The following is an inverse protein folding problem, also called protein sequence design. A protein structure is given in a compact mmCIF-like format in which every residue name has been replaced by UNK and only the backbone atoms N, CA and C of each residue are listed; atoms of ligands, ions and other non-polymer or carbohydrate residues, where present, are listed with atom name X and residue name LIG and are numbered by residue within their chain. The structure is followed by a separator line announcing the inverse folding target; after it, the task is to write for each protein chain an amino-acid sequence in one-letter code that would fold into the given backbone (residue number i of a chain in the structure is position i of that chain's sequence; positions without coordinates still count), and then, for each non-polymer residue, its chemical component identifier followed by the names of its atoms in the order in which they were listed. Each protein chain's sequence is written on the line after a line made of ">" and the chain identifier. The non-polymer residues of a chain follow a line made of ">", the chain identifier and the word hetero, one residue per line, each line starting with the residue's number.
data_IF_661254391970
#
_entry.id   IF_661254391970
#
_cell.length_a   1.000
_cell.length_b   1.000
_cell.length_c   1.000
_cell.angle_alpha   90.00
_cell.angle_beta   90.00
_cell.angle_gamma   90.00
#
_symmetry.space_group_name_H-M   'P 1'
#
loop_
_entity.id
_entity.type
_entity.pdbx_description
1 polymer ?
#
# COMPACT_ATOMS: atom_id res chain seq x y z
N UNK A 1 13.63 -3.53 -0.59
CA UNK A 1 13.04 -4.27 -1.73
C UNK A 1 11.23 -4.80 -0.82
N UNK A 2 10.55 -4.52 -2.27
CA UNK A 2 9.73 -5.09 -1.69
C UNK A 2 9.05 -6.94 -2.63
N UNK A 3 8.68 -7.26 -1.97
CA UNK A 3 8.24 -8.84 -2.48
C UNK A 3 6.58 -9.39 -1.73
N UNK A 4 5.89 -9.94 -2.60
CA UNK A 4 4.46 -10.32 -3.03
C UNK A 4 5.14 -12.26 -2.55
N UNK A 5 4.73 -12.19 -0.76
CA UNK A 5 4.40 -13.73 -0.64
C UNK A 5 3.93 -14.33 -1.81
N UNK A 6 2.61 -14.58 -2.31
CA UNK A 6 2.16 -15.20 -3.02
C UNK A 6 2.83 -15.61 -4.35
N UNK A 7 3.50 -14.36 -4.89
CA UNK A 7 5.06 -14.50 -6.21
C UNK A 7 5.77 -15.31 -5.77
N UNK A 8 6.40 -15.58 -4.50
CA UNK A 8 7.76 -16.18 -4.50
C UNK A 8 7.47 -17.22 -4.70
N UNK A 9 6.06 -18.23 -4.10
CA UNK A 9 5.81 -19.73 -4.59
C UNK A 9 6.26 -20.31 -6.11
N UNK A 10 6.08 -19.35 -6.59
CA UNK A 10 6.20 -19.37 -8.33
C UNK A 10 7.24 -18.92 -9.24
N UNK A 11 8.14 -17.90 -8.08
CA UNK A 11 8.96 -17.40 -8.47
C UNK A 11 10.01 -17.19 -7.50
N UNK A 12 10.86 -18.14 -6.92
CA UNK A 12 11.27 -17.87 -5.59
C UNK A 12 13.17 -17.57 -6.46
N UNK A 13 13.75 -17.13 -7.47
CA UNK A 13 14.26 -16.11 -8.14
C UNK A 13 14.27 -14.75 -7.42
N UNK A 14 13.15 -14.27 -7.38
CA UNK A 14 13.23 -13.00 -7.14
C UNK A 14 13.43 -12.92 -5.50
N UNK A 15 13.37 -13.59 -4.42
CA UNK A 15 13.93 -13.46 -3.33
C UNK A 15 15.53 -13.63 -3.46
N UNK A 16 15.92 -14.91 -4.35
CA UNK A 16 17.58 -14.68 -4.39
C UNK A 16 18.31 -13.05 -4.98
N UNK A 17 17.73 -11.88 -5.98
CA UNK A 17 17.90 -11.49 -6.78
C UNK A 17 17.67 -10.39 -6.03
N UNK A 18 16.57 -10.01 -4.37
CA UNK A 18 16.39 -9.22 -3.47
C UNK A 18 17.72 -9.42 -2.36
N UNK A 19 17.73 -10.41 -2.14
CA UNK A 19 18.85 -11.04 -1.12
C UNK A 19 20.58 -10.38 -1.52
N UNK A 20 20.35 -10.51 -2.96
CA UNK A 20 22.13 -10.59 -3.67
C UNK A 20 21.64 -8.66 -3.87
N UNK A 21 20.91 -8.12 -4.00
CA UNK A 21 20.99 -6.52 -4.04
C UNK A 21 21.31 -6.12 -2.59
N UNK A 22 21.59 -7.12 -1.43
CA UNK A 22 21.55 -6.42 -0.28
C UNK A 22 21.05 -5.16 0.32
N UNK A 23 19.78 -5.08 -0.06
CA UNK A 23 19.43 -4.10 0.69
C UNK A 23 19.16 -3.71 2.49
N UNK A 24 19.18 -2.37 2.86
CA UNK A 24 19.18 -2.30 4.06
C UNK A 24 17.84 -3.08 4.99
N UNK A 25 16.32 -3.00 3.68
CA UNK A 25 15.26 -3.73 4.19
C UNK A 25 14.60 -4.72 2.91
N UNK A 26 13.98 -5.53 3.49
CA UNK A 26 13.28 -6.43 2.53
C UNK A 26 11.77 -6.11 3.29
N UNK A 27 10.87 -6.07 2.89
CA UNK A 27 9.21 -6.43 3.24
C UNK A 27 8.88 -7.38 2.69
N UNK A 28 8.75 -8.22 3.10
CA UNK A 28 7.96 -9.74 2.37
C UNK A 28 6.38 -9.66 3.17
N UNK A 29 5.06 -9.80 1.87
CA UNK A 29 4.00 -9.39 2.40
C UNK A 29 2.88 -9.66 1.52
N UNK A 30 1.79 -9.68 1.88
CA UNK A 30 0.68 -10.54 1.49
C UNK A 30 0.86 -12.43 0.78
N UNK A 31 1.07 -12.46 2.22
CA UNK A 31 0.91 -14.11 2.32
C UNK A 31 2.11 -14.44 3.21
N UNK A 32 2.41 -15.91 3.46
CA UNK A 32 2.89 -16.66 5.03
C UNK A 32 4.64 -15.82 4.61
N UNK A 33 4.93 -15.53 5.71
CA UNK A 33 6.65 -15.05 5.79
C UNK A 33 7.14 -15.90 5.62
N UNK A 34 7.25 -16.89 7.04
CA UNK A 34 7.49 -18.08 7.54
C UNK A 34 8.63 -18.41 6.90
N UNK A 35 8.72 -18.67 5.53
CA UNK A 35 9.50 -19.83 4.54
C UNK A 35 10.76 -19.03 3.95
N UNK A 36 10.68 -17.74 4.13
CA UNK A 36 11.93 -16.70 3.83
C UNK A 36 12.29 -15.69 4.59
N UNK A 37 11.65 -15.27 5.66
CA UNK A 37 12.59 -14.66 6.52
C UNK A 37 13.50 -14.76 7.21
N UNK A 38 13.57 -16.36 7.63
CA UNK A 38 14.97 -16.67 7.79
C UNK A 38 16.36 -16.77 6.67
N UNK A 39 15.88 -16.92 5.57
CA UNK A 39 16.96 -16.49 4.56
C UNK A 39 17.53 -15.48 4.28
N UNK A 40 16.27 -14.17 4.43
CA UNK A 40 16.83 -12.96 4.37
C UNK A 40 17.41 -12.10 5.73
N UNK A 41 17.49 -12.89 6.61
CA UNK A 41 18.10 -12.70 8.51
C UNK A 41 19.35 -13.24 8.31
N UNK A 42 19.42 -14.39 7.78
CA UNK A 42 21.02 -15.09 7.13
C UNK A 42 21.62 -14.46 6.74
N UNK A 43 21.38 -13.37 5.85
CA UNK A 43 21.95 -12.59 5.16
C UNK A 43 22.09 -11.12 5.60
N UNK A 44 22.02 -11.11 6.66
CA UNK A 44 22.00 -9.31 7.59
C UNK A 44 21.21 -8.60 7.02
N UNK A 45 19.98 -8.95 6.36
CA UNK A 45 19.08 -7.87 6.03
C UNK A 45 18.04 -8.14 6.72
N UNK A 46 17.45 -6.64 7.31
CA UNK A 46 16.14 -6.24 7.99
C UNK A 46 15.19 -6.72 7.42
N UNK A 47 13.83 -7.58 8.03
CA UNK A 47 12.88 -7.78 7.01
C UNK A 47 11.77 -7.68 7.56
N UNK A 48 10.71 -7.03 7.16
CA UNK A 48 8.91 -6.48 7.46
C UNK A 48 8.42 -6.72 7.00
N UNK A 49 7.03 -7.08 7.64
CA UNK A 49 5.78 -7.41 6.73
C UNK A 49 4.34 -6.50 6.58
N UNK A 50 4.04 -6.18 5.94
CA UNK A 50 2.32 -5.57 6.10
C UNK A 50 1.59 -6.66 6.50
N UNK A 51 0.85 -6.17 7.03
CA UNK A 51 -0.16 -6.78 8.17
C UNK A 51 -1.94 -6.10 7.86
N UNK A 52 -3.05 -6.64 7.82
CA UNK A 52 -3.83 -6.03 8.09
C UNK A 52 -4.78 -6.38 9.05
N UNK A 53 -4.52 -7.61 9.90
CA UNK A 53 -4.83 -7.83 11.42
C UNK A 53 -4.24 -8.23 12.01
N UNK A 54 -4.46 -8.20 13.35
CA UNK A 54 -3.91 -8.68 15.22
C UNK A 54 -2.65 -10.27 14.69
N UNK A 55 -3.68 -11.25 13.68
CA UNK A 55 -3.27 -12.50 13.27
C UNK A 55 -2.21 -12.73 12.59
N UNK A 56 -2.25 -11.70 11.22
CA UNK A 56 -0.97 -11.45 10.31
C UNK A 56 -0.06 -10.97 11.11
N UNK A 57 -0.34 -9.85 12.20
CA UNK A 57 0.87 -9.74 12.85
C UNK A 57 1.69 -10.62 14.16
N UNK A 58 0.90 -11.69 14.53
CA UNK A 58 0.91 -12.00 15.22
C UNK A 58 2.22 -13.07 14.32
N UNK A 59 1.60 -13.38 13.55
CA UNK A 59 2.29 -14.73 12.77
C UNK A 59 3.64 -14.25 12.14
N UNK A 60 3.59 -12.90 11.56
CA UNK A 60 4.93 -12.12 10.94
C UNK A 60 5.88 -12.15 12.52
N UNK A 61 5.37 -11.60 13.21
CA UNK A 61 6.28 -11.64 14.65
C UNK A 61 7.08 -12.85 14.74
N UNK A 62 6.08 -13.99 14.88
CA UNK A 62 6.90 -15.29 15.08
C UNK A 62 7.44 -15.52 13.93
N UNK A 63 7.01 -15.44 12.84
CA UNK A 63 8.17 -15.87 11.92
C UNK A 63 9.96 -15.17 12.28
N UNK A 64 9.50 -13.98 12.83
CA UNK A 64 11.08 -13.41 13.56
C UNK A 64 11.05 -12.10 12.37
N UNK A 65 10.16 -11.21 11.57
CA UNK A 65 10.40 -10.30 11.34
C UNK A 65 11.07 -9.06 12.07
N UNK A 66 11.82 -8.17 11.63
CA UNK A 66 12.05 -6.91 12.81
C UNK A 66 10.93 -6.01 13.06
N UNK A 67 10.18 -5.86 12.20
CA UNK A 67 9.14 -5.07 12.38
C UNK A 67 8.10 -5.24 11.18
N UNK A 68 6.49 -4.50 12.15
CA UNK A 68 5.91 -4.82 11.30
C UNK A 68 5.18 -3.20 10.59
N UNK A 69 4.47 -3.79 9.55
CA UNK A 69 3.73 -2.44 8.74
C UNK A 69 2.13 -3.02 8.83
N UNK A 70 1.37 -1.85 9.88
CA UNK A 70 0.03 -2.03 10.16
C UNK A 70 -0.41 -1.28 9.07
N UNK A 71 -1.19 -1.96 8.13
CA UNK A 71 -1.81 -0.77 6.75
C UNK A 71 -3.44 -0.88 6.97
N UNK A 72 -4.07 0.33 7.26
CA UNK A 72 -5.30 0.07 7.15
C UNK A 72 -6.12 0.16 6.01
N UNK A 73 -7.15 -0.20 5.45
CA UNK A 73 -8.25 0.03 4.60
C UNK A 73 -8.17 1.28 3.39
N UNK A 74 -7.72 1.79 4.28
CA UNK A 74 -7.46 3.27 3.70
C UNK A 74 -6.30 3.91 3.05
N UNK A 75 -5.68 2.61 3.04
CA UNK A 75 -4.06 2.85 2.04
C UNK A 75 -4.61 2.72 0.88
N UNK A 76 -3.76 2.97 -0.14
CA UNK A 76 -3.81 2.94 -1.58
C UNK A 76 -3.34 1.42 -1.76
N UNK A 77 -3.39 0.96 -3.34
CA UNK A 77 -3.17 -0.28 -3.43
C UNK A 77 -3.48 -1.92 -3.10
N UNK A 78 -2.76 -3.17 -2.71
CA UNK A 78 -2.62 -3.59 -1.91
C UNK A 78 -3.46 -3.91 -0.66
N UNK A 79 -3.74 -4.14 -0.11
CA UNK A 79 -3.92 -4.49 1.19
C UNK A 79 -5.70 -5.01 1.57
N UNK A 80 -5.96 -5.39 2.64
CA UNK A 80 -7.13 -5.55 3.48
C UNK A 80 -8.06 -4.36 3.16
N UNK A 81 -9.01 -4.94 3.08
CA UNK A 81 -10.15 -3.46 2.97
C UNK A 81 -10.94 -3.84 3.98
N UNK A 82 -10.73 -4.26 5.25
CA UNK A 82 -11.62 -4.37 6.15
C UNK A 82 -11.36 -3.41 7.62
N UNK A 83 -10.29 -3.14 8.15
CA UNK A 83 -9.62 -2.47 9.74
C UNK A 83 -9.66 -0.96 9.55
N UNK A 84 -10.10 -0.34 9.51
CA UNK A 84 -9.58 1.47 9.47
C UNK A 84 -8.06 1.39 10.20
N UNK A 85 -6.78 2.36 9.88
CA UNK A 85 -5.71 2.17 10.33
C UNK A 85 -5.38 2.73 11.85
N UNK A 86 -6.44 3.37 11.92
CA UNK A 86 -6.38 4.18 13.69
C UNK A 86 -6.77 2.45 14.79
N UNK A 87 -7.66 2.08 14.27
CA UNK A 87 -8.66 0.79 15.23
C UNK A 87 -7.17 -0.40 14.88
N UNK A 88 -6.74 -0.70 13.78
CA UNK A 88 -5.71 -1.78 13.79
C UNK A 88 -4.42 -1.42 13.77
N UNK A 89 -4.09 -0.04 14.44
CA UNK A 89 -2.99 0.22 14.76
C UNK A 89 -2.46 -0.27 16.26
N UNK A 90 -4.01 0.17 16.98
CA UNK A 90 -4.31 -0.12 18.38
C UNK A 90 -3.52 -1.52 18.91
N UNK A 91 -4.93 -2.58 18.03
CA UNK A 91 -4.79 -3.70 17.98
C UNK A 91 -3.77 -4.64 17.63
N UNK A 92 -2.93 -4.16 17.10
CA UNK A 92 -1.32 -4.70 16.66
C UNK A 92 -0.44 -4.66 17.62
N UNK A 93 -0.18 -2.58 18.29
CA UNK A 93 0.65 -2.88 19.08
C UNK A 93 0.46 -3.29 21.10
N UNK A 94 -0.96 -3.55 20.88
CA UNK A 94 -1.24 -4.64 22.17
C UNK A 94 -0.76 -5.94 21.71
N UNK A 95 -0.72 -6.53 20.75
CA UNK A 95 -0.69 -7.81 19.96
C UNK A 95 0.57 -8.33 19.57
N UNK A 96 1.66 -7.57 19.22
CA UNK A 96 2.95 -7.81 19.55
C UNK A 96 3.61 -6.34 19.95
N UNK A 97 4.78 -7.17 20.29
CA UNK A 97 6.38 -6.42 20.75
C UNK A 97 7.42 -6.01 20.13
N UNK A 98 7.26 -6.59 18.54
CA UNK A 98 8.23 -5.98 17.52
C UNK A 98 7.59 -4.85 17.46
N UNK A 99 8.83 -3.72 16.93
CA UNK A 99 8.30 -1.96 16.47
C UNK A 99 6.96 -2.41 15.31
N UNK A 100 6.46 -1.01 15.76
CA UNK A 100 5.30 -0.87 14.52
C UNK A 100 5.16 0.33 13.90
N UNK A 101 4.99 -0.07 12.56
CA UNK A 101 4.63 1.63 11.66
C UNK A 101 3.62 0.93 10.71
N UNK A 102 2.81 2.67 11.26
CA UNK A 102 1.47 2.69 10.59
C UNK A 102 1.58 2.95 9.62
N UNK A 103 0.56 2.65 8.65
CA UNK A 103 0.02 2.78 7.03
C UNK A 103 -1.45 2.86 6.75
N UNK A 104 -1.96 3.83 5.62
CA UNK A 104 -2.57 3.56 5.36
C UNK A 104 -3.53 5.29 5.84
N UNK A 105 -4.35 6.11 4.78
CA UNK A 105 -4.64 7.31 5.18
C UNK A 105 -3.55 8.57 5.64
N UNK A 106 -2.38 7.85 5.99
CA UNK A 106 -1.13 9.29 6.16
C UNK A 106 -0.82 9.62 5.08
N UNK A 107 -1.23 10.82 5.27
CA UNK A 107 -0.64 12.01 4.05
C UNK A 107 -0.02 13.49 4.41
N UNK A 108 0.20 13.73 5.79
CA UNK A 108 0.85 15.05 6.22
C UNK A 108 0.52 14.87 7.74
N UNK A 109 1.32 16.10 8.04
CA UNK A 109 1.76 15.59 9.72
C UNK A 109 1.36 15.70 10.96
N UNK A 110 0.13 15.89 9.97
CA UNK A 110 -1.43 15.63 11.48
C UNK A 110 -0.87 14.42 11.58
N UNK A 111 -1.75 13.31 10.26
CA UNK A 111 -1.70 12.05 10.14
C UNK A 111 -0.16 10.96 11.15
N UNK A 112 0.84 11.83 10.58
CA UNK A 112 2.22 11.06 11.37
C UNK A 112 1.93 11.28 12.92
N UNK A 113 1.71 12.83 13.12
CA UNK A 113 1.40 12.94 14.63
C UNK A 113 0.25 12.15 15.31
N UNK A 114 -0.76 12.09 14.72
CA UNK A 114 -1.49 10.99 15.70
C UNK A 114 -1.30 9.69 15.28
N UNK A 115 -0.60 8.55 14.53
CA UNK A 115 -0.08 7.25 14.68
C UNK A 115 1.05 7.09 15.53
N UNK A 116 1.65 8.73 15.80
CA UNK A 116 3.00 8.27 17.00
C UNK A 116 1.98 8.67 18.45
N UNK A 117 1.66 9.17 18.33
CA UNK A 117 0.98 9.51 19.94
C UNK A 117 0.30 7.95 20.02
N UNK A 118 -0.86 7.50 18.92
CA UNK A 118 -0.96 6.26 19.07
C UNK A 118 -0.21 4.77 19.63
N UNK A 119 0.86 4.79 19.70
CA UNK A 119 2.71 4.11 19.59
C UNK A 119 3.26 3.54 18.73
N UNK A 120 2.77 4.14 17.25
CA UNK A 120 4.10 3.51 16.28
C UNK A 120 4.85 4.40 16.08
N UNK A 121 6.13 3.67 16.09
CA UNK A 121 7.54 4.46 15.75
C UNK A 121 7.40 5.11 14.40
N UNK A 122 6.67 5.19 13.49
CA UNK A 122 6.74 6.12 12.36
C UNK A 122 5.55 6.06 11.33
N UNK A 123 5.59 6.09 10.18
CA UNK A 123 4.76 5.86 9.32
C UNK A 123 5.35 5.24 8.02
N UNK A 124 4.30 4.63 7.15
CA UNK A 124 5.13 3.78 6.16
C UNK A 124 3.85 4.83 4.93
N UNK A 125 4.33 5.49 4.30
CA UNK A 125 3.50 6.65 3.18
C UNK A 125 3.72 6.29 1.75
N UNK A 126 2.22 6.02 0.81
CA UNK A 126 2.36 5.58 -0.01
C UNK A 126 2.12 7.41 -1.18
N UNK A 127 0.82 7.11 -0.88
CA UNK A 127 -0.12 8.09 -1.74
C UNK A 127 0.37 9.72 -1.52
N UNK A 128 0.92 10.07 -0.54
CA UNK A 128 1.69 11.58 -0.56
C UNK A 128 2.57 11.60 -1.18
N UNK A 129 3.28 10.35 -1.49
CA UNK A 129 4.57 10.96 -2.74
C UNK A 129 3.91 10.60 -3.67
N UNK A 130 2.86 9.88 -4.58
CA UNK A 130 2.56 10.14 -5.79
C UNK A 130 2.57 11.52 -6.39
N UNK A 131 2.74 12.34 -5.91
CA UNK A 131 2.14 13.90 -6.57
C UNK A 131 3.98 14.34 -6.80
N UNK A 132 4.88 13.85 -6.22
CA UNK A 132 6.08 14.88 -6.41
C UNK A 132 6.69 14.35 -7.48
N UNK A 133 7.63 15.31 -7.48
CA UNK A 133 8.27 15.24 -9.05
C UNK A 133 9.07 14.41 -9.25
N UNK A 134 9.77 13.74 -8.34
CA UNK A 134 10.40 12.20 -8.47
C UNK A 134 9.33 11.16 -9.02
N UNK A 135 8.32 11.39 -8.37
CA UNK A 135 7.49 10.06 -9.07
C UNK A 135 7.52 9.75 -10.52
N UNK A 136 7.49 8.72 -10.88
CA UNK A 136 7.05 8.28 -12.19
C UNK A 136 5.77 8.26 -12.73
N UNK A 137 5.40 8.64 -11.81
CA UNK A 137 3.54 9.21 -11.92
C UNK A 137 3.53 10.60 -13.32
N UNK A 138 2.20 9.70 -14.34
CA UNK A 138 2.73 11.00 -15.58
C UNK A 138 1.63 12.08 -15.01
N UNK A 139 2.11 13.20 -15.72
CA UNK A 139 1.20 14.56 -15.61
C UNK A 139 -0.36 14.11 -15.57
N UNK A 140 -0.49 13.08 -16.10
CA UNK A 140 -1.99 13.38 -16.79
C UNK A 140 -3.01 12.46 -15.03
N UNK A 141 -1.83 11.44 -14.62
CA UNK A 141 -2.56 10.55 -13.59
C UNK A 141 -1.93 11.57 -12.86
N UNK A 142 -1.25 12.37 -12.63
CA UNK A 142 -0.94 13.23 -11.39
C UNK A 142 -1.96 14.50 -11.33
N UNK A 143 -2.60 15.11 -12.60
CA UNK A 143 -3.81 15.97 -12.10
C UNK A 143 -4.91 15.42 -11.80
N UNK A 144 -5.03 13.92 -12.05
CA UNK A 144 -6.24 12.73 -11.23
C UNK A 144 -6.12 13.32 -10.13
N UNK A 145 -5.08 12.80 -9.39
CA UNK A 145 -4.63 12.72 -8.19
C UNK A 145 -5.08 14.13 -7.45
N UNK A 146 -4.70 15.02 -8.05
CA UNK A 146 -4.85 16.44 -7.44
C UNK A 146 -6.46 17.07 -7.18
N UNK A 147 -7.11 16.24 -8.23
CA UNK A 147 -8.31 16.91 -8.64
C UNK A 147 -9.51 15.79 -7.62
N UNK A 148 -8.75 14.53 -7.28
CA UNK A 148 -9.43 14.03 -6.59
C UNK A 148 -9.89 14.64 -4.83
N UNK A 149 -11.23 13.98 -4.78
CA UNK A 149 -11.43 14.42 -3.04
C UNK A 149 -11.14 13.00 -2.37
N UNK A 150 -10.94 13.08 -1.22
CA UNK A 150 -11.57 12.19 0.01
C UNK A 150 -12.17 10.94 -0.04
N UNK A 151 -13.36 11.31 -0.56
CA UNK A 151 -14.17 10.19 -1.12
C UNK A 151 -14.24 9.77 -2.45
N UNK A 152 -12.96 10.13 -3.17
CA UNK A 152 -12.55 9.49 -5.16
C UNK A 152 -12.13 7.97 -5.05
N UNK A 153 -12.02 7.18 -4.11
CA UNK A 153 -10.95 6.02 -4.12
C UNK A 153 -12.38 5.01 -3.63
N UNK A 154 -12.27 3.70 -4.32
CA UNK A 154 -12.87 2.71 -4.20
C UNK A 154 -11.86 1.47 -3.99
N UNK A 155 -12.48 0.57 -3.35
CA UNK A 155 -11.54 -1.01 -2.47
C UNK A 155 -12.26 -2.10 -3.70
N UNK A 156 -11.58 -2.82 -4.19
CA UNK A 156 -11.85 -3.98 -4.85
C UNK A 156 -10.96 -4.29 -5.74
N UNK A 157 -11.44 -5.81 -6.54
CA UNK A 157 -10.57 -6.61 -7.25
C UNK A 157 -10.68 -6.31 -8.50
N UNK A 158 -11.68 -5.51 -9.22
CA UNK A 158 -12.21 -5.35 -10.75
C UNK A 158 -10.71 -4.83 -11.87
N UNK A 159 -9.49 -4.48 -11.19
CA UNK A 159 -7.97 -3.89 -11.95
C UNK A 159 -7.59 -5.56 -11.95
N UNK A 160 -7.93 -6.09 -10.76
CA UNK A 160 -6.88 -7.21 -10.71
C UNK A 160 -7.49 -8.27 -11.65
N UNK A 161 -8.55 -8.51 -11.62
CA UNK A 161 -9.52 -9.36 -12.75
C UNK A 161 -9.27 -9.03 -14.14
N UNK A 162 -9.62 -8.19 -14.40
CA UNK A 162 -9.05 -7.59 -15.81
C UNK A 162 -7.80 -7.57 -16.14
N UNK A 163 -7.07 -7.66 -15.13
CA UNK A 163 -5.42 -7.55 -15.55
C UNK A 163 -4.88 -9.23 -15.68
N UNK A 164 -5.85 -10.08 -15.66
CA UNK A 164 -5.78 -11.49 -14.82
C UNK A 164 -4.29 -11.85 -13.93
N UNK A 165 -4.36 -10.88 -12.43
CA UNK A 165 -3.39 -11.12 -11.83
C UNK A 165 -3.89 -11.95 -10.79
N UNK A 166 -3.20 -12.83 -10.41
CA UNK A 166 -4.02 -13.70 -9.38
C UNK A 166 -3.73 -13.56 -7.95
N UNK A 167 -3.82 -12.03 -7.44
CA UNK A 167 -4.02 -11.83 -6.06
C UNK A 167 -4.57 -12.66 -5.47
N UNK A 168 -4.65 -13.33 -3.91
CA UNK A 168 -5.38 -14.03 -3.14
C UNK A 168 -6.77 -12.88 -3.07
N UNK A 169 -7.72 -13.54 -2.38
CA UNK A 169 -9.17 -13.47 -2.86
C UNK A 169 -8.86 -11.86 -1.30
N UNK A 170 -8.41 -12.17 -0.50
CA UNK A 170 -8.33 -11.61 0.78
C UNK A 170 -8.08 -10.19 0.79
N UNK A 171 -6.81 -9.77 -0.75
CA UNK A 171 -6.33 -8.51 -1.10
C UNK A 171 -7.06 -7.99 -2.17
N UNK A 172 -7.61 -6.87 -2.29
CA UNK A 172 -7.99 -6.17 -3.19
C UNK A 172 -6.73 -4.87 -3.39
N UNK A 173 -7.52 -4.10 -4.49
CA UNK A 173 -6.64 -2.67 -4.70
C UNK A 173 -7.69 -1.39 -4.45
N UNK A 174 -7.21 -0.98 -3.22
CA UNK A 174 -7.65 0.63 -3.42
C UNK A 174 -6.92 1.10 -4.78
N UNK A 175 -7.85 2.09 -5.39
CA UNK A 175 -7.85 2.84 -6.39
C UNK A 175 -8.52 4.34 -6.56
N UNK A 176 -8.55 5.46 -7.52
CA UNK A 176 -9.50 6.25 -7.90
C UNK A 176 -10.40 5.78 -8.41
N UNK A 177 -11.50 5.82 -7.98
CA UNK A 177 -13.04 5.48 -8.56
C UNK A 177 -13.31 5.84 -10.01
N UNK A 178 -13.53 4.93 -11.09
CA UNK A 178 -13.49 5.34 -12.44
C UNK A 178 -14.68 4.81 -12.99
N UNK A 179 -15.35 4.90 -14.27
CA UNK A 179 -16.19 4.62 -15.05
C UNK A 179 -16.07 2.95 -14.89
N UNK A 180 -14.94 2.57 -15.23
CA UNK A 180 -14.67 0.81 -15.37
C UNK A 180 -15.06 0.54 -14.37
N UNK A 181 -14.46 0.99 -13.11
CA UNK A 181 -14.96 0.13 -11.78
C UNK A 181 -16.13 0.32 -11.25
N UNK A 182 -17.00 1.08 -11.66
CA UNK A 182 -18.43 1.17 -11.84
C UNK A 182 -19.06 0.60 -12.74
N UNK A 183 -18.53 -0.14 -13.49
CA UNK A 183 -18.94 -1.07 -14.94
C UNK A 183 -18.93 -2.58 -13.88
N UNK A 184 -18.23 -2.39 -13.51
CA UNK A 184 -17.61 -4.03 -13.12
C UNK A 184 -17.14 -4.22 -11.76
N UNK A 185 -17.50 -3.30 -10.41
CA UNK A 185 -17.43 -4.22 -9.04
C UNK A 185 -18.72 -4.99 -8.64
N UNK A 186 -19.47 -4.79 -9.07
CA UNK A 186 -20.49 -6.32 -8.75
C UNK A 186 -20.47 -7.08 -10.04
N UNK A 187 -19.66 -7.29 -10.56
CA UNK A 187 -19.72 -8.20 -12.06
C UNK A 187 -18.43 -8.65 -11.90
N UNK A 188 -17.80 -9.43 -11.48
CA UNK A 188 -16.67 -10.03 -11.23
C UNK A 188 -16.20 -10.89 -11.86
N UNK A 189 -17.40 -12.20 -12.29
CA UNK A 189 -17.23 -13.27 -12.70
C UNK A 189 -17.04 -12.90 -14.22
N UNK A 190 -18.38 -12.41 -14.73
CA UNK A 190 -18.30 -11.72 -16.01
C UNK A 190 -16.92 -10.90 -16.64
N UNK A 191 -16.35 -10.46 -15.44
CA UNK A 191 -15.32 -9.21 -15.48
C UNK A 191 -14.05 -10.27 -16.46
N UNK A 192 -13.97 -11.59 -15.32
CA UNK A 192 -13.04 -12.52 -16.03
C UNK A 192 -13.01 -13.33 -16.42
N UNK A 193 -14.25 -13.11 -17.67
CA UNK A 193 -14.22 -13.88 -18.88
C UNK A 193 -14.33 -13.02 -20.07
N UNK A 194 -13.92 -11.37 -19.94
CA UNK A 194 -14.34 -10.58 -20.85
C UNK A 194 -13.01 -10.05 -21.59
N UNK A 195 -12.76 -11.14 -22.33
CA UNK A 195 -11.58 -10.26 -22.95
C UNK A 195 -11.35 -9.21 -23.70
N UNK A 196 -12.47 -8.27 -24.04
CA UNK A 196 -12.63 -7.09 -24.26
C UNK A 196 -12.06 -6.41 -23.31
N UNK A 197 -12.79 -6.26 -22.07
CA UNK A 197 -12.80 -5.65 -20.92
C UNK A 197 -11.46 -5.41 -20.66
N UNK A 198 -10.85 -6.37 -20.85
CA UNK A 198 -9.15 -6.62 -20.40
C UNK A 198 -8.10 -6.03 -20.96
N UNK A 199 -8.78 -5.95 -22.68
CA UNK A 199 -7.93 -5.05 -23.65
C UNK A 199 -8.48 -3.59 -23.50
N UNK A 200 -9.74 -3.21 -23.40
CA UNK A 200 -10.07 -1.99 -23.23
C UNK A 200 -8.75 -1.64 -21.88
N UNK A 201 -9.14 -2.15 -20.93
CA UNK A 201 -7.78 -1.80 -20.11
C UNK A 201 -6.54 -1.07 -20.17
N UNK A 202 -6.09 -2.51 -20.81
CA UNK A 202 -5.09 -2.41 -21.34
C UNK A 202 -4.49 -0.82 -22.46
N UNK A 203 -5.13 -0.74 -23.29
CA UNK A 203 -5.45 0.37 -24.20
C UNK A 203 -5.69 1.61 -23.32
N UNK A 204 -6.40 1.45 -22.47
CA UNK A 204 -6.57 3.02 -21.46
C UNK A 204 -5.11 3.32 -20.76
N UNK A 205 -4.60 2.08 -20.18
CA UNK A 205 -3.37 2.62 -19.67
C UNK A 205 -2.29 2.84 -20.33
N UNK A 206 -2.28 2.46 -21.94
CA UNK A 206 -1.07 3.35 -22.58
C UNK A 206 -1.64 4.88 -23.56
N UNK A 207 -2.89 4.69 -23.30
CA UNK A 207 -3.26 6.34 -23.59
C UNK A 207 -3.50 6.93 -22.80
N UNK A 208 -3.20 6.69 -21.32
CA UNK A 208 -3.48 7.53 -20.18
C UNK A 208 -4.79 8.36 -19.76
N UNK A 209 -5.79 6.83 -20.46
CA UNK A 209 -7.47 7.37 -20.50
C UNK A 209 -7.32 6.58 -18.69
N UNK A 210 -7.71 7.63 -17.58
CA UNK A 210 -8.23 7.27 -16.23
C UNK A 210 -9.35 7.18 -16.30
N UNK A 211 -10.28 7.34 -17.08
CA UNK A 211 -11.98 7.34 -16.77
C UNK A 211 -11.73 5.61 -16.96
N UNK A 212 -11.00 4.93 -17.64
CA UNK A 212 -10.63 3.53 -17.27
C UNK A 212 -9.79 2.62 -17.04
N UNK A 213 -8.38 3.25 -16.70
CA UNK A 213 -6.97 3.36 -16.59
C UNK A 213 -7.14 3.43 -15.21
N UNK A 214 -6.75 2.34 -14.35
CA UNK A 214 -6.26 2.24 -13.03
C UNK A 214 -4.77 2.92 -12.57
N UNK A 215 -5.78 4.04 -11.36
CA UNK A 215 -4.63 4.88 -10.66
C UNK A 215 -4.74 4.31 -8.98
N UNK A 216 -3.46 3.37 -8.57
CA UNK A 216 -3.88 2.90 -7.22
C UNK A 216 -3.42 4.31 -6.07
N UNK A 217 -4.39 4.68 -5.58
CA UNK A 217 -4.59 6.07 -4.12
C UNK A 217 -5.05 5.40 -3.13
N UNK A 218 -4.42 5.94 -2.00
CA UNK A 218 -5.44 5.51 -0.90
C UNK A 218 -6.28 7.03 -0.41
N UNK A 219 -6.84 6.76 0.49
CA UNK A 219 -8.51 8.22 0.70
C UNK A 219 -7.34 9.24 1.17
N UNK A 220 -6.07 9.29 1.53
CA UNK A 220 -5.46 10.70 1.40
C UNK A 220 -5.38 11.16 0.19
N UNK A 221 -5.84 10.74 -0.75
CA UNK A 221 -5.24 11.52 -2.10
C UNK A 221 -6.23 13.01 -1.82
N UNK A 222 -6.90 13.20 -1.17
CA UNK A 222 -7.37 14.25 -1.12
C UNK A 222 -7.10 15.92 -0.09
N UNK A 223 -6.05 15.14 0.04
CA UNK A 223 -4.40 15.90 0.87
C UNK A 223 -3.49 16.44 -0.13
N UNK A 224 -3.51 15.72 -1.47
CA UNK A 224 -2.35 16.33 -2.32
C UNK A 224 -3.32 17.70 -2.57
N UNK A 225 -2.13 18.53 -3.31
CA UNK A 225 -2.93 20.07 -3.51
C UNK A 225 -1.87 20.40 -4.71
N UNK A 226 -0.74 19.34 -4.85
CA UNK A 226 -0.15 20.56 -5.78
C UNK A 226 1.75 19.35 -5.78
N UNK A 227 1.85 19.70 -6.75
CA UNK A 227 3.18 19.08 -6.88
C UNK A 227 4.23 19.81 -6.40
N UNK A 228 5.17 18.66 -5.80
CA UNK A 228 6.20 19.36 -4.75
C UNK A 228 7.50 18.45 -4.85
N UNK A 229 8.87 18.70 -4.31
CA UNK A 229 9.37 17.23 -4.73
C UNK A 229 9.31 16.67 -3.03
N UNK A 230 10.05 15.19 -2.86
CA UNK A 230 9.71 14.54 -1.72
C UNK A 230 10.26 15.07 -0.83
N UNK A 231 11.13 16.02 -1.05
CA UNK A 231 12.27 16.55 0.06
C UNK A 231 11.05 17.37 1.00
N UNK A 232 10.00 18.30 -0.08
CA UNK A 232 9.45 19.56 0.88
C UNK A 232 7.70 18.66 1.51
N UNK A 233 7.62 17.45 0.42
CA UNK A 233 6.81 16.29 1.39
C UNK A 233 7.13 16.26 2.97
N UNK A 234 8.37 15.63 2.43
CA UNK A 234 8.84 15.02 4.03
C UNK A 234 9.34 16.23 5.29
N UNK A 235 9.63 17.31 4.60
CA UNK A 235 9.66 18.59 5.54
C UNK A 235 8.39 18.60 6.19
N UNK A 236 7.73 18.67 5.59
CA UNK A 236 5.72 18.73 6.37
C UNK A 236 5.58 17.88 6.84
N UNK A 237 6.18 16.75 7.01
CA UNK A 237 5.61 15.84 7.88
C UNK A 237 6.71 15.87 9.17
N UNK A 238 7.90 16.81 9.03
CA UNK A 238 8.31 17.04 10.24
C UNK A 238 7.64 17.69 11.16
N UNK A 239 6.87 18.34 10.46
CA UNK A 239 5.69 19.38 11.33
C UNK A 239 5.11 18.49 12.24
N UNK A 240 5.12 17.42 12.42
CA UNK A 240 4.32 16.33 13.37
C UNK A 240 4.56 16.97 14.63
N UNK A 241 6.01 16.92 14.88
CA UNK A 241 6.81 17.50 16.36
C UNK A 241 6.39 18.70 17.12
N UNK A 242 5.74 19.93 16.42
CA UNK A 242 4.88 20.59 16.74
C UNK A 242 3.55 20.31 17.24
N UNK A 243 3.01 19.80 16.13
CA UNK A 243 1.84 19.04 16.69
C UNK A 243 1.71 18.36 18.02
N UNK A 244 2.85 17.28 18.13
CA UNK A 244 2.86 16.21 19.78
C UNK A 244 2.98 17.36 20.44
N UNK A 245 4.08 18.53 20.80
CA UNK A 245 4.13 19.15 21.52
C UNK A 245 2.97 20.54 22.04
N UNK A 246 2.02 20.30 21.12
CA UNK A 246 0.88 21.10 21.51
C UNK A 246 0.35 21.02 22.75
N UNK A 247 0.03 19.83 23.37
CA UNK A 247 -0.81 19.73 24.51
C UNK A 247 0.13 19.26 25.58
#
# INVERSE_FOLDING_TARGET
>A
VGLMAWALADRPEQLDAAIAARPALISISFGPPESYVGRVRQAGIRVTAQVGTVEEARRAEAAGVDLVVARGAEGGGHGRGEVATLALLQSVLDAVAVPVVAAGGIAGPRGLAAVLAAGAVGAWVGTALLGCTEAGTSATARRRLFDAAETATAYGRVFDVAQGLRWPAEYGGRALRNAFFDAWHDRLDELAENADAAEQLRQARAAEDYDTAVIYAGEGVGLLRSERSVAEVLAEFGRAEDLLRRF
#
